data_IF_683314143285
#
_entry.id   IF_683314143285
#
_cell.length_a   1.000
_cell.length_b   1.000
_cell.length_c   1.000
_cell.angle_alpha   90.00
_cell.angle_beta   90.00
_cell.angle_gamma   90.00
#
_symmetry.space_group_name_H-M   'P 1'
#
loop_
_entity.id
_entity.type
_entity.pdbx_description
1 polymer ?
#
# COMPACT_ATOMS: atom_id res chain seq x y z
N UNK A 1 12.30 23.67 5.00
CA UNK A 1 10.84 23.14 4.80
C UNK A 1 10.52 23.08 3.45
N UNK A 2 10.31 21.69 3.55
CA UNK A 2 9.86 20.92 2.13
C UNK A 2 8.88 19.79 2.19
N UNK A 3 7.59 20.53 2.10
CA UNK A 3 6.29 19.95 1.62
C UNK A 3 5.90 20.41 0.30
N UNK A 4 6.24 20.43 -1.10
CA UNK A 4 5.82 20.85 -2.11
C UNK A 4 4.20 20.44 -2.07
N UNK A 5 3.38 21.12 -2.64
CA UNK A 5 1.98 21.20 -3.13
C UNK A 5 1.40 19.67 -3.66
N UNK A 6 0.09 19.51 -2.95
CA UNK A 6 -0.21 18.66 -3.92
C UNK A 6 -0.59 18.88 -4.95
N UNK A 7 0.25 18.95 -6.14
CA UNK A 7 -0.36 18.96 -7.67
C UNK A 7 -1.69 17.96 -7.33
N UNK A 8 -3.35 18.71 -7.65
CA UNK A 8 -4.43 17.72 -7.86
C UNK A 8 -4.12 18.23 -9.14
N UNK A 9 -4.10 17.15 -10.34
CA UNK A 9 -5.13 17.22 -11.53
C UNK A 9 -6.30 16.59 -11.95
N UNK A 10 -7.09 17.40 -12.51
CA UNK A 10 -8.18 16.55 -13.20
C UNK A 10 -7.96 15.71 -14.44
N UNK A 11 -8.20 14.34 -13.93
CA UNK A 11 -7.80 13.42 -14.02
C UNK A 11 -9.35 13.10 -15.03
N UNK A 12 -9.46 12.74 -16.11
CA UNK A 12 -10.89 11.86 -16.90
C UNK A 12 -11.01 11.09 -16.03
N UNK A 13 -12.35 11.05 -15.01
CA UNK A 13 -12.55 9.80 -14.25
C UNK A 13 -12.89 8.82 -15.05
N UNK A 14 -13.58 8.73 -16.33
CA UNK A 14 -13.87 7.90 -16.95
C UNK A 14 -12.97 6.86 -17.74
N UNK A 15 -11.74 7.32 -17.74
CA UNK A 15 -10.00 6.66 -18.27
C UNK A 15 -10.36 5.29 -17.24
N UNK A 16 -9.63 4.40 -17.13
CA UNK A 16 -8.79 3.01 -16.54
C UNK A 16 -7.63 3.83 -16.11
N UNK A 17 -7.20 5.13 -16.36
CA UNK A 17 -6.09 5.70 -15.58
C UNK A 17 -5.69 6.39 -14.67
N UNK A 18 -6.86 6.23 -13.80
CA UNK A 18 -6.72 6.73 -12.34
C UNK A 18 -6.29 5.43 -11.45
N UNK A 19 -5.52 5.82 -10.54
CA UNK A 19 -4.90 4.54 -9.54
C UNK A 19 -4.71 5.63 -8.32
N UNK A 20 -4.66 5.10 -7.11
CA UNK A 20 -4.34 5.30 -6.15
C UNK A 20 -2.72 4.50 -6.00
N UNK A 21 -1.76 5.29 -5.30
CA UNK A 21 -0.28 4.88 -5.67
C UNK A 21 0.20 5.49 -4.05
N UNK A 22 0.72 3.67 -3.21
CA UNK A 22 0.89 4.48 -2.48
C UNK A 22 2.19 3.87 -1.86
N UNK A 23 3.10 4.40 -1.82
CA UNK A 23 4.47 4.82 -1.13
C UNK A 23 4.57 4.43 0.34
N UNK A 24 5.58 3.36 0.71
CA UNK A 24 5.83 3.74 2.33
C UNK A 24 6.81 4.83 3.06
N UNK A 25 6.39 4.80 4.45
CA UNK A 25 6.37 4.46 5.00
C UNK A 25 5.05 3.47 5.20
N UNK A 26 4.69 2.05 5.83
CA UNK A 26 3.94 1.34 5.31
C UNK A 26 2.43 1.56 6.25
N UNK A 27 1.47 1.75 5.70
CA UNK A 27 -0.10 1.99 5.91
C UNK A 27 -0.20 1.30 7.50
N UNK A 28 0.22 0.19 7.82
CA UNK A 28 0.42 -0.65 9.03
C UNK A 28 1.29 -0.42 10.10
N UNK A 29 2.29 0.62 9.20
CA UNK A 29 3.23 1.12 10.45
C UNK A 29 2.75 1.73 11.78
N UNK A 30 2.95 1.41 13.12
CA UNK A 30 2.60 1.18 14.23
C UNK A 30 2.55 2.61 14.85
N UNK A 31 3.17 3.55 13.79
CA UNK A 31 3.34 4.99 14.47
C UNK A 31 2.32 6.09 13.42
N UNK A 32 1.43 5.09 12.47
CA UNK A 32 0.91 5.64 10.99
C UNK A 32 -0.40 4.89 10.59
N UNK A 33 -0.28 3.94 11.59
CA UNK A 33 -1.54 3.51 11.12
C UNK A 33 -3.30 4.20 11.53
N UNK A 34 -3.09 4.96 12.81
CA UNK A 34 -4.48 5.35 12.94
C UNK A 34 -4.54 7.16 12.22
N UNK A 35 -3.15 7.22 11.35
CA UNK A 35 -3.79 8.38 10.43
C UNK A 35 -4.07 7.82 9.28
N UNK A 36 -3.83 6.77 8.75
CA UNK A 36 -4.42 6.08 7.51
C UNK A 36 -5.55 5.81 7.81
N UNK A 37 -6.20 5.23 8.16
CA UNK A 37 -7.47 4.31 8.94
C UNK A 37 -8.83 5.02 8.31
N UNK A 38 -8.96 6.72 8.47
CA UNK A 38 -10.38 7.25 7.98
C UNK A 38 -9.77 7.25 6.09
N UNK A 39 -8.72 7.32 5.72
CA UNK A 39 -8.12 7.63 4.53
C UNK A 39 -8.52 5.92 3.56
N UNK A 40 -7.60 5.13 4.19
CA UNK A 40 -7.99 4.08 3.60
C UNK A 40 -9.37 2.90 3.43
N UNK A 41 -10.05 3.64 4.62
CA UNK A 41 -11.73 3.13 4.08
C UNK A 41 -12.18 4.26 3.00
N UNK A 42 -11.88 5.33 2.81
CA UNK A 42 -12.34 6.41 1.97
C UNK A 42 -11.76 5.91 0.35
N UNK A 43 -10.36 5.12 0.37
CA UNK A 43 -9.71 4.94 -0.90
C UNK A 43 -10.50 3.53 -1.30
N UNK A 44 -10.76 2.27 -0.72
CA UNK A 44 -11.31 1.58 -0.92
C UNK A 44 -12.93 1.15 -1.26
N UNK A 45 -13.58 2.45 -1.15
CA UNK A 45 -15.07 2.73 -1.39
C UNK A 45 -14.71 3.12 -2.35
N UNK A 46 -13.84 3.59 -3.32
CA UNK A 46 -13.97 4.27 -4.79
C UNK A 46 -13.78 3.72 -6.45
N UNK A 47 -13.28 2.37 -5.49
CA UNK A 47 -13.48 0.57 -6.58
C UNK A 47 -12.39 1.23 -7.23
N UNK A 48 -11.28 2.36 -7.27
CA UNK A 48 -10.16 2.34 -7.89
C UNK A 48 -8.89 1.42 -7.99
N UNK A 49 -8.25 1.23 -9.07
CA UNK A 49 -7.06 -0.30 -8.45
C UNK A 49 -6.15 1.00 -7.53
N UNK A 50 -5.16 -0.01 -6.72
CA UNK A 50 -4.25 0.33 -5.79
C UNK A 50 -3.07 -0.45 -5.91
N UNK A 51 -1.87 0.59 -5.83
CA UNK A 51 -0.43 -0.11 -6.06
C UNK A 51 -0.05 0.27 -4.63
N UNK A 52 0.70 -0.05 -3.93
CA UNK A 52 1.31 -0.51 -2.54
C UNK A 52 2.41 -0.66 -2.58
N UNK A 53 3.68 0.03 -2.06
CA UNK A 53 5.24 -0.58 -2.18
C UNK A 53 5.18 -1.20 -0.29
N UNK A 54 6.12 -1.68 -0.17
CA UNK A 54 6.65 -2.23 1.43
C UNK A 54 8.19 -2.21 1.78
N UNK A 55 8.77 -2.12 2.38
CA UNK A 55 10.33 -2.45 2.36
C UNK A 55 10.74 -3.74 2.77
N UNK A 56 9.66 -4.46 4.00
CA UNK A 56 10.17 -5.81 4.37
C UNK A 56 9.03 -6.81 3.95
N UNK A 57 8.81 -7.74 4.34
CA UNK A 57 7.82 -8.87 4.53
C UNK A 57 7.21 -8.74 5.87
N UNK A 58 7.64 -7.97 6.90
CA UNK A 58 7.09 -7.62 8.14
C UNK A 58 5.57 -6.35 7.74
N UNK A 59 6.60 -5.42 6.79
CA UNK A 59 5.49 -3.83 6.05
C UNK A 59 4.33 -4.97 5.32
N UNK A 60 4.14 -6.09 4.71
CA UNK A 60 3.67 -6.96 3.62
C UNK A 60 2.49 -7.17 4.86
N UNK A 61 2.64 -7.66 5.96
CA UNK A 61 1.51 -8.02 7.11
C UNK A 61 1.25 -7.19 7.28
N UNK A 62 1.63 -5.99 7.65
CA UNK A 62 0.72 -4.85 8.39
C UNK A 62 0.07 -4.25 7.36
N UNK A 63 0.84 -3.69 6.44
CA UNK A 63 -0.33 -3.16 5.08
C UNK A 63 -1.64 -4.14 4.57
N UNK A 64 -0.97 -5.34 4.35
CA UNK A 64 -2.25 -6.47 4.11
C UNK A 64 -3.29 -6.42 5.21
N UNK A 65 -3.27 -6.19 6.56
CA UNK A 65 -4.09 -6.33 7.80
C UNK A 65 -4.81 -4.92 7.64
N UNK A 66 -4.14 -3.74 7.32
CA UNK A 66 -5.11 -2.54 7.29
C UNK A 66 -5.53 -2.44 5.70
N UNK A 67 -5.06 -2.92 4.77
CA UNK A 67 -6.41 -3.33 3.67
C UNK A 67 -7.48 -4.12 4.45
N UNK A 68 -7.40 -5.36 4.64
CA UNK A 68 -8.17 -6.65 4.85
C UNK A 68 -9.07 -5.38 5.84
N UNK A 69 -8.78 -4.90 6.78
CA UNK A 69 -9.50 -4.64 8.02
C UNK A 69 -9.95 -3.43 7.39
N UNK A 70 -9.57 -2.43 6.25
CA UNK A 70 -10.86 -1.68 5.78
C UNK A 70 -11.68 -1.66 4.83
N UNK A 71 -11.48 -3.26 3.97
CA UNK A 71 -12.34 -3.71 3.21
C UNK A 71 -13.42 -4.40 4.48
N UNK A 72 -13.23 -4.93 5.68
CA UNK A 72 -14.48 -5.27 6.26
C UNK A 72 -15.27 -3.98 6.88
N UNK A 73 -14.45 -2.87 7.08
CA UNK A 73 -15.30 -1.70 7.94
C UNK A 73 -15.84 -1.24 7.10
N UNK A 74 -15.73 -1.06 5.70
CA UNK A 74 -17.06 -0.55 4.65
C UNK A 74 -17.54 -1.37 4.01
N UNK A 75 -17.87 -2.85 4.35
CA UNK A 75 -18.39 -3.63 4.26
C UNK A 75 -18.60 -3.97 2.86
N UNK A 76 -17.08 -4.69 2.59
CA UNK A 76 -17.10 -4.64 0.79
C UNK A 76 -16.16 -5.98 0.58
N UNK A 77 -16.34 -7.05 -0.11
CA UNK A 77 -15.32 -8.00 -0.20
C UNK A 77 -14.15 -7.75 -0.34
N UNK A 78 -13.07 -8.51 -0.45
CA UNK A 78 -11.69 -8.10 -0.97
C UNK A 78 -11.74 -8.81 -2.12
N UNK A 79 -11.27 -8.34 -3.09
CA UNK A 79 -10.60 -8.53 -4.53
C UNK A 79 -10.26 -10.20 -4.37
N UNK A 80 -11.08 -10.98 -5.12
CA UNK A 80 -11.35 -12.18 -5.12
C UNK A 80 -9.27 -12.58 -6.14
N UNK A 81 -8.80 -11.82 -6.75
CA UNK A 81 -6.89 -11.86 -7.50
C UNK A 81 -6.42 -11.27 -5.95
N UNK A 82 -6.64 -11.11 -4.95
CA UNK A 82 -5.86 -10.31 -4.12
C UNK A 82 -6.41 -11.43 -2.59
N UNK A 83 -5.59 -12.64 -2.28
CA UNK A 83 -5.84 -13.40 -1.56
C UNK A 83 -5.03 -13.77 -0.62
N UNK A 84 -3.99 -13.50 -0.44
CA UNK A 84 -2.54 -13.95 0.18
C UNK A 84 -2.06 -12.33 0.13
N UNK A 85 -1.12 -12.83 1.65
CA UNK A 85 -0.37 -11.55 2.08
C UNK A 85 0.97 -11.70 0.79
N UNK A 86 1.49 -12.50 0.33
CA UNK A 86 2.88 -13.29 -0.33
C UNK A 86 2.48 -13.84 -1.41
N UNK A 87 3.42 -13.85 -2.54
CA UNK A 87 3.32 -14.59 -3.71
C UNK A 87 2.79 -13.99 -5.18
N UNK A 88 2.51 -15.22 -5.90
CA UNK A 88 1.63 -14.20 -7.20
C UNK A 88 0.12 -13.52 -7.03
N UNK A 89 -0.49 -13.74 -6.08
CA UNK A 89 -1.78 -13.04 -5.93
C UNK A 89 -1.53 -12.41 -4.34
N UNK A 90 -0.46 -11.60 -4.00
CA UNK A 90 -0.05 -11.05 -3.12
C UNK A 90 0.97 -10.13 -3.52
N UNK A 91 1.62 -9.54 -2.35
CA UNK A 91 3.41 -8.79 -2.42
C UNK A 91 4.08 -9.95 -3.43
N UNK A 92 4.69 -8.74 -4.46
CA UNK A 92 5.38 -9.63 -5.30
C UNK A 92 7.24 -8.89 -5.05
N UNK A 93 8.29 -9.25 -5.81
CA UNK A 93 9.35 -8.02 -5.38
C UNK A 93 9.42 -7.36 -6.14
N UNK A 94 9.85 -6.42 -5.53
CA UNK A 94 9.55 -5.41 -7.25
C UNK A 94 10.92 -4.92 -7.65
N UNK A 95 10.78 -4.86 -9.03
CA UNK A 95 12.36 -5.29 -9.99
C UNK A 95 12.82 -3.52 -10.09
N UNK A 96 12.20 -2.52 -9.67
CA UNK A 96 12.87 -1.43 -8.86
C UNK A 96 13.04 -1.16 -7.75
N UNK A 97 12.92 -1.57 -6.79
CA UNK A 97 13.51 -1.74 -5.70
C UNK A 97 14.75 -0.63 -5.22
N UNK A 98 15.00 -0.17 -4.52
CA UNK A 98 16.26 0.42 -4.12
C UNK A 98 17.25 -0.76 -4.03
N UNK A 99 18.26 -0.06 -4.24
CA UNK A 99 19.67 -0.88 -4.24
C UNK A 99 20.66 -0.42 -2.92
N UNK A 100 20.29 0.64 -1.83
CA UNK A 100 20.49 1.02 -1.18
C UNK A 100 19.69 0.69 0.27
N UNK A 101 20.53 -0.32 1.27
CA UNK A 101 19.62 -1.09 2.49
C UNK A 101 19.56 0.06 3.82
N UNK A 102 18.78 0.08 4.44
CA UNK A 102 19.05 0.74 5.78
C UNK A 102 18.37 0.07 7.35
N UNK A 103 18.41 -0.21 8.05
CA UNK A 103 18.32 -0.81 9.29
C UNK A 103 16.92 -0.69 9.56
N UNK A 104 16.08 -1.60 9.31
CA UNK A 104 14.85 -1.29 10.18
C UNK A 104 14.75 -1.39 11.89
N UNK A 105 14.56 -0.20 12.27
CA UNK A 105 14.18 0.30 13.15
C UNK A 105 12.70 -0.70 14.51
N UNK A 106 11.76 -1.39 13.76
CA UNK A 106 10.63 -2.12 14.32
C UNK A 106 11.05 -3.50 13.94
N UNK A 107 11.90 -3.65 13.77
CA UNK A 107 12.65 -5.65 13.18
C UNK A 107 13.93 -5.52 13.30
N UNK A 108 14.16 -5.15 14.69
CA UNK A 108 15.53 -5.20 14.94
C UNK A 108 17.17 -4.97 14.78
N UNK A 109 16.39 -4.06 13.38
CA UNK A 109 17.83 -3.24 12.70
C UNK A 109 17.92 -3.99 11.69
N UNK A 110 16.97 -5.16 11.11
CA UNK A 110 17.04 -6.06 10.05
C UNK A 110 17.34 -4.82 8.57
N UNK A 111 18.23 -5.20 7.70
CA UNK A 111 18.48 -4.39 6.34
C UNK A 111 16.89 -4.66 5.72
N UNK A 112 16.66 -3.35 5.60
CA UNK A 112 15.19 -3.17 4.36
C UNK A 112 15.88 -2.38 3.45
N UNK A 113 14.94 -2.65 2.31
CA UNK A 113 15.12 -1.64 0.90
C UNK A 113 13.91 -0.71 0.85
N UNK A 114 13.80 0.20 0.01
CA UNK A 114 12.75 0.63 -0.01
C UNK A 114 12.28 0.63 -1.69
N UNK A 115 10.81 -0.09 -1.44
CA UNK A 115 9.86 -0.27 -2.40
C UNK A 115 10.55 -1.59 -2.51
N UNK A 116 11.19 -2.70 -1.79
CA UNK A 116 11.44 -3.96 -1.68
C UNK A 116 10.01 -5.16 -2.82
N UNK A 117 9.32 -4.47 -2.41
CA UNK A 117 7.90 -5.21 -2.52
C UNK A 117 7.03 -4.71 -3.15
N UNK A 118 6.02 -4.78 -3.92
CA UNK A 118 4.97 -4.44 -4.16
C UNK A 118 3.76 -4.99 -4.33
N UNK A 119 2.35 -4.46 -4.26
CA UNK A 119 1.59 -5.52 -4.26
C UNK A 119 0.44 -3.61 -5.07
N UNK A 120 -0.85 -4.98 -6.26
CA UNK A 120 -1.21 -4.33 -7.23
C UNK A 120 -2.62 -4.81 -6.62
N UNK A 121 -3.92 -4.25 -6.39
CA UNK A 121 -5.14 -4.07 -6.14
C UNK A 121 -5.60 -4.03 -7.62
N UNK A 122 -6.45 -4.60 -7.87
CA UNK A 122 -7.30 -4.70 -9.28
C UNK A 122 -8.66 -4.04 -8.72
N UNK A 123 -9.17 -2.78 -10.02
CA UNK A 123 -10.56 -2.79 -9.48
C UNK A 123 -11.39 -3.76 -9.13
N UNK A 124 -12.21 -3.20 -7.98
CA UNK A 124 -13.40 -4.03 -7.76
C UNK A 124 -14.77 -4.12 -7.61
#
# INVERSE_FOLDING_TARGET
GYYKEAHIHDYDTTSNDVAFVLFNPGLGHPHLKSGWRDAMDSIVQTRLPLFLTAHSELDQDRDWNMLRESFERVGRPMPLHVVHVHGDDGYRLCPFASRMSTPDPLDGGRAVRANAYYLYVPPA
#
